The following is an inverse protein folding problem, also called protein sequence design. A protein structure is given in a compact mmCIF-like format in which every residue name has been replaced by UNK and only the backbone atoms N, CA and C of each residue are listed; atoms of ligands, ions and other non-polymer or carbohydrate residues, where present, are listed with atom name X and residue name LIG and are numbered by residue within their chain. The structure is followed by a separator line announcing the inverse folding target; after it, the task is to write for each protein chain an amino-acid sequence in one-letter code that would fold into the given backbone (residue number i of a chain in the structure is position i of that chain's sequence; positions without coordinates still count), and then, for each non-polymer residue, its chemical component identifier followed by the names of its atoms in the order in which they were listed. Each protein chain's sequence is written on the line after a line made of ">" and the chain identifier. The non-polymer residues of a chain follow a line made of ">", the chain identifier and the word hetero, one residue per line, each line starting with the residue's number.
data_IF_762830094765
#
_entry.id   IF_762830094765
#
_cell.length_a   1.000
_cell.length_b   1.000
_cell.length_c   1.000
_cell.angle_alpha   90.00
_cell.angle_beta   90.00
_cell.angle_gamma   90.00
#
_symmetry.space_group_name_H-M   'P 1'
#
loop_
_entity.id
_entity.type
_entity.pdbx_description
1 polymer ?
#
# COMPACT_ATOMS: atom_id res chain seq x y z
N UNK A 1 68.06 13.38 -0.80
CA UNK A 1 66.58 12.32 -0.31
C UNK A 1 66.70 11.34 0.11
N UNK A 2 67.50 10.49 -0.06
CA UNK A 2 67.81 9.18 0.67
C UNK A 2 68.45 9.45 2.21
N UNK A 3 68.63 10.39 2.95
CA UNK A 3 69.25 10.81 3.80
C UNK A 3 68.57 10.77 4.82
N UNK A 4 67.32 11.05 4.93
CA UNK A 4 66.57 11.24 6.54
C UNK A 4 65.32 9.55 6.60
N UNK A 5 65.77 8.55 6.13
CA UNK A 5 65.14 7.22 6.56
C UNK A 5 66.66 6.46 7.00
N UNK A 6 66.14 5.83 8.72
CA UNK A 6 67.46 5.33 8.86
C UNK A 6 67.67 4.46 8.72
N UNK A 7 69.39 3.69 8.58
CA UNK A 7 69.55 2.56 7.96
C UNK A 7 69.33 1.14 7.39
N UNK A 8 68.46 1.15 9.14
CA UNK A 8 67.79 -0.69 9.11
C UNK A 8 66.27 0.09 8.21
N UNK A 9 65.65 1.09 8.35
CA UNK A 9 64.45 1.01 6.90
C UNK A 9 64.93 0.87 5.29
N UNK A 10 66.30 1.05 5.18
CA UNK A 10 66.87 1.87 4.04
C UNK A 10 66.99 -0.27 3.28
N UNK A 11 67.86 -0.96 4.48
CA UNK A 11 67.56 -2.36 3.85
C UNK A 11 66.44 -2.91 3.97
N UNK A 12 65.59 -2.48 4.58
CA UNK A 12 64.24 -3.16 4.48
C UNK A 12 63.36 -3.17 2.90
N UNK A 13 63.42 -1.09 2.93
CA UNK A 13 63.17 -1.19 1.30
C UNK A 13 63.79 -1.67 0.09
N UNK A 14 65.11 -1.77 0.63
CA UNK A 14 66.34 -2.53 -0.49
C UNK A 14 65.31 -3.80 -0.71
N UNK A 15 65.12 -4.85 0.14
CA UNK A 15 65.05 -5.95 -0.14
C UNK A 15 63.28 -6.49 -0.38
N UNK A 16 62.53 -5.43 -0.03
CA UNK A 16 60.92 -5.53 -0.93
C UNK A 16 60.16 -4.45 -0.76
N UNK A 17 59.70 -3.85 -1.77
CA UNK A 17 58.84 -2.46 -1.50
C UNK A 17 56.94 -2.91 -0.99
N UNK A 18 57.20 -4.41 -1.11
CA UNK A 18 56.00 -5.34 -0.91
C UNK A 18 55.82 -5.30 0.89
N UNK A 19 56.64 -4.64 1.38
CA UNK A 19 57.04 -4.38 3.41
C UNK A 19 56.55 -3.13 3.54
N UNK A 20 56.22 -2.50 2.27
CA UNK A 20 56.23 -0.85 2.35
C UNK A 20 55.03 -0.53 3.69
N UNK A 21 53.88 -1.01 3.62
CA UNK A 21 53.11 -0.87 4.90
C UNK A 21 53.66 -0.99 6.36
N UNK A 22 54.50 -2.22 6.76
CA UNK A 22 55.10 -2.30 7.97
C UNK A 22 55.89 -1.79 7.83
N UNK A 23 56.94 -1.36 7.58
CA UNK A 23 57.36 -0.23 7.08
C UNK A 23 57.68 1.56 7.70
N UNK A 24 56.51 1.55 6.60
CA UNK A 24 55.34 3.22 7.49
C UNK A 24 54.09 3.10 8.58
N UNK A 25 54.27 2.00 8.88
CA UNK A 25 53.92 1.43 10.41
C UNK A 25 54.74 2.01 11.49
N UNK A 26 56.09 1.75 11.25
CA UNK A 26 57.07 1.09 12.40
C UNK A 26 57.73 2.59 12.13
N UNK A 27 57.70 3.60 10.99
CA UNK A 27 57.98 5.08 11.24
C UNK A 27 56.93 5.72 11.80
N UNK A 28 55.68 5.63 11.76
CA UNK A 28 54.20 6.46 12.70
C UNK A 28 55.22 5.91 14.03
N UNK A 29 55.41 4.86 14.50
CA UNK A 29 55.51 4.40 15.73
C UNK A 29 56.63 5.18 16.38
N UNK A 30 57.75 4.99 15.74
CA UNK A 30 58.94 6.19 16.10
C UNK A 30 58.43 7.33 16.06
N UNK A 31 58.25 8.36 15.68
CA UNK A 31 57.62 9.69 15.74
C UNK A 31 58.31 10.10 14.64
N UNK A 32 58.45 9.63 13.63
CA UNK A 32 59.24 10.28 12.07
C UNK A 32 58.03 11.77 11.74
N UNK A 33 58.82 12.19 10.75
CA UNK A 33 57.85 13.25 10.16
C UNK A 33 56.52 12.76 9.08
N UNK A 34 55.64 13.35 9.34
CA UNK A 34 54.60 13.07 8.53
C UNK A 34 54.95 13.38 7.05
N UNK A 35 55.78 14.15 6.44
CA UNK A 35 56.18 14.65 5.31
C UNK A 35 56.67 13.55 4.30
N UNK A 36 57.86 12.93 5.74
CA UNK A 36 58.71 11.62 5.31
C UNK A 36 57.36 10.45 4.64
N UNK A 37 56.77 10.12 5.60
CA UNK A 37 55.68 9.12 5.20
C UNK A 37 54.96 9.34 4.00
N UNK A 38 54.45 10.69 3.47
CA UNK A 38 53.81 10.96 2.53
C UNK A 38 54.54 10.20 1.36
N UNK A 39 55.56 11.31 1.50
CA UNK A 39 56.80 10.82 0.01
C UNK A 39 57.25 9.17 0.01
N UNK A 40 57.35 8.82 0.92
CA UNK A 40 57.49 7.34 1.02
C UNK A 40 56.07 6.73 0.28
N UNK A 41 55.01 7.08 0.39
CA UNK A 41 53.91 6.19 -0.03
C UNK A 41 53.80 6.94 -1.35
N UNK A 42 54.14 7.88 -1.98
CA UNK A 42 54.14 8.28 -3.04
C UNK A 42 55.14 8.10 -4.28
N UNK A 43 56.36 7.35 -3.90
CA UNK A 43 57.51 6.69 -4.08
C UNK A 43 56.90 5.37 -4.40
N UNK A 44 56.51 4.43 -3.62
CA UNK A 44 56.46 3.64 -3.47
C UNK A 44 54.91 3.05 -4.36
N UNK A 45 54.68 4.24 -5.14
CA UNK A 45 53.00 3.72 -6.11
C UNK A 45 52.62 2.38 -6.62
N UNK A 46 51.53 1.77 -6.15
CA UNK A 46 51.24 0.43 -6.53
C UNK A 46 52.27 -0.73 -6.42
N UNK A 47 53.27 -0.94 -5.83
CA UNK A 47 53.85 -2.01 -5.63
C UNK A 47 53.11 -2.51 -3.95
N UNK A 48 52.70 -2.28 -3.11
CA UNK A 48 52.41 -2.78 -1.77
C UNK A 48 50.69 -2.78 -1.64
N UNK A 49 50.07 -3.59 -0.93
CA UNK A 49 48.81 -3.93 -0.89
C UNK A 49 47.96 -2.65 -0.16
N UNK A 50 46.88 -2.35 -0.93
CA UNK A 50 46.30 -1.06 -0.39
C UNK A 50 45.55 -1.64 0.98
N UNK A 51 45.36 -2.99 1.27
CA UNK A 51 44.35 -3.02 2.35
C UNK A 51 45.48 -3.03 3.75
N UNK A 52 46.54 -3.68 3.45
CA UNK A 52 47.77 -3.62 4.56
C UNK A 52 48.30 -2.36 5.10
N UNK A 53 48.29 -1.42 3.66
CA UNK A 53 48.84 0.27 3.84
C UNK A 53 47.79 0.54 4.82
N UNK A 54 46.18 0.40 4.59
CA UNK A 54 45.26 1.41 5.23
C UNK A 54 45.06 0.24 6.65
N UNK A 55 45.03 -0.86 6.67
CA UNK A 55 44.80 -1.23 8.20
C UNK A 55 46.50 -0.55 8.58
N UNK A 56 47.44 -0.80 8.33
CA UNK A 56 48.64 -0.23 9.30
C UNK A 56 48.22 1.24 9.64
N UNK A 57 48.08 2.06 8.84
CA UNK A 57 47.73 3.74 9.29
C UNK A 57 46.22 3.45 10.26
N UNK A 58 45.40 2.96 9.75
CA UNK A 58 43.72 2.61 10.55
C UNK A 58 44.23 2.44 12.27
N UNK A 59 44.98 1.24 12.65
CA UNK A 59 45.58 0.98 13.77
C UNK A 59 45.98 2.25 14.81
N UNK A 60 46.69 2.95 13.89
CA UNK A 60 47.37 4.15 14.46
C UNK A 60 46.40 5.53 14.46
N UNK A 61 45.75 5.63 13.33
CA UNK A 61 44.40 6.60 13.53
C UNK A 61 45.00 7.69 12.45
N UNK A 62 45.95 7.47 11.33
CA UNK A 62 46.69 8.67 10.83
C UNK A 62 46.13 8.18 9.29
N UNK A 63 44.91 7.43 9.24
CA UNK A 63 44.44 7.48 7.64
C UNK A 63 44.57 8.70 6.89
N UNK A 64 44.14 9.83 7.14
CA UNK A 64 44.08 10.71 6.44
C UNK A 64 45.45 11.40 5.55
N UNK A 65 46.73 10.90 6.01
CA UNK A 65 47.62 10.73 5.27
C UNK A 65 48.02 9.77 3.79
N UNK A 66 47.02 9.40 3.54
CA UNK A 66 46.98 8.72 2.45
C UNK A 66 45.66 9.36 1.60
N UNK A 67 45.17 10.49 2.42
CA UNK A 67 44.07 10.61 1.10
C UNK A 67 44.66 12.20 -0.04
N UNK A 68 45.98 12.57 -0.47
CA UNK A 68 46.22 12.83 -1.50
C UNK A 68 46.92 11.57 -2.17
N UNK A 69 47.16 10.21 -2.00
CA UNK A 69 47.57 9.02 -2.89
C UNK A 69 46.35 8.49 -3.29
N UNK A 70 45.08 8.22 -2.17
CA UNK A 70 44.42 7.63 -2.69
C UNK A 70 42.91 8.28 -3.88
N UNK A 71 43.30 9.85 -3.72
CA UNK A 71 42.59 10.79 -4.46
C UNK A 71 43.17 10.86 -5.98
N UNK A 72 44.54 10.24 -5.90
CA UNK A 72 45.21 10.31 -7.40
C UNK A 72 44.83 8.96 -7.83
N UNK A 73 44.57 8.11 -7.31
CA UNK A 73 44.35 6.49 -7.62
C UNK A 73 42.88 7.04 -8.01
N UNK A 74 42.30 8.06 -7.56
CA UNK A 74 41.17 7.75 -7.97
C UNK A 74 40.38 8.44 -9.33
N UNK A 75 41.75 9.41 -9.36
CA UNK A 75 41.64 10.26 -10.33
C UNK A 75 42.06 9.06 -11.73
N UNK A 76 43.06 8.44 -11.61
CA UNK A 76 43.78 7.64 -12.60
C UNK A 76 42.52 6.48 -12.99
N UNK A 77 41.42 6.76 -12.70
CA UNK A 77 40.29 5.55 -12.91
C UNK A 77 40.63 4.24 -12.18
N UNK A 78 41.23 4.50 -10.97
CA UNK A 78 41.27 2.73 -9.89
C UNK A 78 39.73 2.63 -9.53
N UNK A 79 39.06 1.31 -9.66
CA UNK A 79 38.01 0.76 -9.45
C UNK A 79 38.50 -0.30 -8.28
N UNK A 80 39.42 -0.18 -7.69
CA UNK A 80 39.46 -0.72 -6.21
C UNK A 80 39.01 -0.65 -5.48
N UNK A 81 38.04 -1.79 -4.61
CA UNK A 81 37.49 -1.47 -3.67
C UNK A 81 37.84 -0.79 -2.62
N UNK A 82 39.07 -1.42 -2.13
CA UNK A 82 39.69 -1.15 -1.41
C UNK A 82 40.55 0.68 -0.71
N UNK A 83 40.62 0.96 -1.96
CA UNK A 83 41.10 2.24 -2.32
C UNK A 83 39.33 3.46 -2.15
N UNK A 84 38.71 2.84 -2.85
CA UNK A 84 37.48 3.72 -2.23
C UNK A 84 36.52 3.65 -0.85
N UNK A 85 36.67 2.16 -0.24
CA UNK A 85 36.54 2.01 0.79
C UNK A 85 37.52 2.86 2.57
N UNK A 86 38.84 3.18 2.16
CA UNK A 86 39.58 3.67 2.58
C UNK A 86 39.48 5.51 2.58
N UNK A 87 39.45 6.01 1.18
CA UNK A 87 38.51 7.00 1.53
C UNK A 87 36.96 7.75 1.46
N UNK A 88 36.37 6.59 1.83
CA UNK A 88 35.36 6.49 2.30
C UNK A 88 35.31 6.87 3.83
N UNK A 89 35.98 6.26 4.52
CA UNK A 89 36.10 6.22 5.97
C UNK A 89 36.95 7.21 6.28
N UNK A 90 38.03 8.01 5.34
CA UNK A 90 38.34 9.40 5.77
C UNK A 90 37.41 10.14 5.46
N UNK A 91 36.52 10.63 4.24
CA UNK A 91 35.56 11.53 4.47
C UNK A 91 34.77 11.27 5.14
N UNK A 92 33.82 10.37 6.00
CA UNK A 92 33.49 10.29 7.04
C UNK A 92 34.28 10.83 8.37
N UNK A 93 35.66 10.79 8.21
CA UNK A 93 36.30 11.05 9.27
C UNK A 93 36.56 12.30 9.43
N UNK A 94 36.88 12.94 8.32
CA UNK A 94 37.13 14.88 8.05
C UNK A 94 35.45 15.02 7.85
N UNK A 95 34.52 15.01 7.80
CA UNK A 95 33.41 15.51 7.14
C UNK A 95 33.09 16.36 5.67
N UNK A 96 34.08 15.83 4.97
CA UNK A 96 34.05 16.30 3.86
C UNK A 96 33.28 15.45 2.77
N UNK A 97 31.61 16.26 2.19
CA UNK A 97 30.75 16.05 1.62
C UNK A 97 30.66 14.21 1.82
N UNK A 98 30.12 13.56 2.98
CA UNK A 98 30.50 12.14 2.80
C UNK A 98 29.51 11.67 2.21
N UNK A 99 28.20 12.16 2.51
CA UNK A 99 26.98 11.51 2.05
C UNK A 99 26.99 11.48 0.45
N UNK A 100 27.60 12.43 -0.46
CA UNK A 100 27.59 12.76 -1.76
C UNK A 100 28.99 11.89 -2.45
N UNK A 101 29.63 11.15 -1.98
CA UNK A 101 30.63 10.33 -1.76
C UNK A 101 30.29 8.90 -1.67
N UNK A 102 29.03 8.62 -0.36
CA UNK A 102 28.64 7.41 -0.21
C UNK A 102 27.62 7.27 -1.91
N UNK A 103 26.43 8.20 -2.15
CA UNK A 103 25.88 8.08 -3.36
C UNK A 103 26.19 7.91 -5.03
N UNK A 104 27.08 8.59 -5.17
CA UNK A 104 28.14 9.05 -6.24
C UNK A 104 29.17 7.22 -6.28
N UNK A 105 29.72 6.92 -5.30
CA UNK A 105 30.79 6.02 -5.18
C UNK A 105 29.98 4.63 -5.85
N UNK A 106 30.41 3.76 -6.50
CA UNK A 106 29.86 2.59 -6.86
C UNK A 106 31.00 1.51 -6.16
N UNK A 107 31.83 1.79 -5.86
CA UNK A 107 33.28 0.61 -5.83
C UNK A 107 33.44 0.19 -4.46
N UNK A 108 33.20 1.04 -3.41
CA UNK A 108 33.43 0.75 -2.19
C UNK A 108 32.28 -0.22 -1.54
N UNK A 109 32.86 -0.98 -0.77
CA UNK A 109 31.93 -1.80 0.19
C UNK A 109 30.96 -1.43 1.35
N UNK A 110 29.51 -1.24 0.71
CA UNK A 110 28.46 -0.92 1.32
C UNK A 110 28.24 -1.57 3.51
N UNK A 111 28.42 -2.75 2.77
CA UNK A 111 28.46 -3.32 4.22
C UNK A 111 29.65 -2.62 5.18
N UNK A 112 30.93 -2.56 4.26
CA UNK A 112 31.69 -2.46 5.86
C UNK A 112 32.21 -1.40 6.22
N UNK A 113 31.53 -0.15 5.33
CA UNK A 113 31.34 1.75 5.87
C UNK A 113 30.03 1.50 6.35
N UNK A 114 29.15 1.23 5.73
CA UNK A 114 27.98 0.94 7.15
C UNK A 114 28.12 0.57 8.44
N UNK A 115 28.74 -0.54 8.68
CA UNK A 115 29.22 -0.92 9.89
C UNK A 115 30.19 0.04 10.66
N UNK A 116 31.14 0.96 9.71
CA UNK A 116 32.07 2.11 10.57
C UNK A 116 31.05 3.26 10.68
N UNK A 117 29.87 3.38 10.22
CA UNK A 117 29.35 4.32 10.12
C UNK A 117 28.39 4.50 11.33
N UNK A 118 27.86 3.12 11.64
CA UNK A 118 26.83 3.20 12.85
C UNK A 118 27.67 4.02 13.92
N UNK A 119 28.57 3.59 15.00
CA UNK A 119 28.93 4.43 15.32
C UNK A 119 29.32 6.04 15.44
N UNK A 120 29.34 6.22 14.91
CA UNK A 120 29.88 7.95 14.00
C UNK A 120 29.00 8.86 13.57
N UNK A 121 28.57 8.35 12.62
CA UNK A 121 26.75 8.37 11.80
C UNK A 121 25.83 7.61 11.56
N UNK A 122 24.66 7.56 12.09
CA UNK A 122 23.92 6.36 12.04
C UNK A 122 23.35 7.05 10.61
N UNK A 123 23.07 8.06 10.14
CA UNK A 123 22.48 8.70 8.71
C UNK A 123 23.19 8.11 7.88
N UNK A 124 24.40 8.19 8.07
CA UNK A 124 25.75 8.16 6.93
C UNK A 124 25.53 6.35 7.14
N UNK A 125 25.11 5.68 7.86
CA UNK A 125 25.17 4.44 7.66
C UNK A 125 23.76 3.70 6.69
N UNK A 126 22.96 4.65 7.09
CA UNK A 126 21.92 4.08 6.05
C UNK A 126 21.91 4.45 4.76
N UNK A 127 22.44 5.40 4.33
CA UNK A 127 22.80 5.64 3.14
C UNK A 127 23.65 4.59 2.45
N UNK A 128 25.03 4.40 3.56
CA UNK A 128 26.04 2.86 2.58
C UNK A 128 25.12 2.08 2.57
N UNK A 129 24.23 1.67 3.35
CA UNK A 129 23.67 0.13 3.22
C UNK A 129 22.71 0.29 1.95
N UNK A 130 22.00 1.51 2.02
CA UNK A 130 20.96 1.83 0.81
C UNK A 130 21.51 1.59 -0.54
N UNK A 131 22.52 1.77 -0.91
CA UNK A 131 23.25 1.67 -2.01
C UNK A 131 23.98 0.08 -1.84
N UNK A 132 24.29 -0.37 -1.20
CA UNK A 132 24.67 -1.85 -1.28
C UNK A 132 23.11 -2.87 -1.20
N UNK A 133 22.27 -2.29 -0.72
CA UNK A 133 20.83 -3.60 -0.60
C UNK A 133 21.43 -4.43 0.83
N UNK A 134 21.88 -3.40 1.78
CA UNK A 134 21.86 -4.15 2.90
C UNK A 134 20.61 -3.71 3.68
N UNK A 135 19.68 -4.36 3.41
CA UNK A 135 18.32 -4.12 3.69
C UNK A 135 18.23 -4.45 5.60
N UNK A 136 18.88 -5.50 5.78
CA UNK A 136 19.04 -6.21 7.26
C UNK A 136 19.60 -5.16 8.31
N UNK A 137 20.84 -4.91 7.96
CA UNK A 137 21.83 -4.14 8.49
C UNK A 137 21.02 -2.82 8.67
N UNK A 138 20.73 -2.07 7.46
CA UNK A 138 20.02 -1.10 7.54
C UNK A 138 18.66 -0.57 8.37
N UNK A 139 17.78 -2.09 8.48
CA UNK A 139 16.99 -2.26 9.18
C UNK A 139 17.38 -2.17 11.17
N UNK A 140 18.19 -3.14 11.12
CA UNK A 140 19.07 -3.00 12.92
C UNK A 140 19.78 -1.18 12.87
N UNK A 141 20.61 -1.11 12.38
CA UNK A 141 20.40 0.80 12.51
C UNK A 141 19.47 1.77 12.69
N UNK A 142 18.32 1.35 12.00
CA UNK A 142 17.51 2.66 12.24
C UNK A 142 16.59 1.82 13.60
N UNK A 143 16.45 0.61 13.93
CA UNK A 143 16.06 0.62 14.94
C UNK A 143 16.72 0.53 16.08
N UNK A 144 18.27 0.01 16.45
CA UNK A 144 18.90 0.87 17.44
C UNK A 144 19.06 2.60 17.72
N UNK A 145 19.32 3.26 16.85
CA UNK A 145 19.09 4.75 16.93
C UNK A 145 17.90 5.42 16.52
N UNK A 146 16.49 4.90 16.73
CA UNK A 146 15.59 4.97 16.60
C UNK A 146 15.11 6.38 15.22
N UNK A 147 15.74 5.63 13.65
CA UNK A 147 15.50 6.13 12.50
C UNK A 147 14.48 5.78 11.73
N UNK A 148 13.18 5.90 12.22
CA UNK A 148 12.23 5.46 11.41
C UNK A 148 11.69 6.30 10.70
N UNK A 149 12.04 7.76 10.83
CA UNK A 149 11.45 8.21 9.65
C UNK A 149 12.34 7.94 8.10
N UNK A 150 13.76 7.45 8.28
CA UNK A 150 14.44 7.10 7.32
C UNK A 150 14.31 5.63 6.53
N UNK A 151 13.49 4.84 7.93
CA UNK A 151 13.33 3.27 7.87
C UNK A 151 12.16 3.20 6.70
N UNK A 152 11.15 3.97 7.58
CA UNK A 152 10.07 4.26 6.62
C UNK A 152 10.21 4.25 5.34
N UNK A 153 10.98 5.95 4.51
CA UNK A 153 11.11 5.98 3.27
C UNK A 153 11.86 5.07 2.95
N UNK A 154 12.59 4.60 3.37
CA UNK A 154 13.56 3.01 2.66
C UNK A 154 12.67 1.97 2.08
N UNK A 155 11.74 1.59 3.12
CA UNK A 155 10.61 0.49 2.92
C UNK A 155 10.05 0.61 1.45
N UNK A 156 9.30 1.74 2.01
CA UNK A 156 8.58 2.31 1.04
C UNK A 156 9.11 2.62 -1.01
N UNK A 157 10.32 2.64 -0.94
CA UNK A 157 11.35 2.81 -2.17
C UNK A 157 11.40 1.04 -2.66
N UNK A 158 12.01 0.27 -1.24
CA UNK A 158 12.08 -0.82 -1.88
C UNK A 158 11.07 -1.43 -2.32
N UNK A 159 10.45 -1.46 -2.22
CA UNK A 159 9.01 -2.79 -2.55
C UNK A 159 9.39 -3.97 -2.55
N UNK A 160 9.61 -4.30 -0.84
CA UNK A 160 10.07 -5.41 -0.88
C UNK A 160 9.08 -6.29 0.07
N UNK A 161 8.39 -7.13 -0.39
CA UNK A 161 7.58 -7.88 0.55
C UNK A 161 7.83 -8.60 1.37
N UNK A 162 9.24 -9.37 1.33
CA UNK A 162 9.56 -10.14 2.35
C UNK A 162 10.29 -9.43 3.69
N UNK A 163 10.54 -8.14 3.15
CA UNK A 163 11.33 -7.04 4.39
C UNK A 163 10.12 -6.15 4.82
N UNK A 164 8.84 -6.26 4.20
CA UNK A 164 7.69 -5.63 5.01
C UNK A 164 7.11 -6.39 6.09
N UNK A 165 7.17 -7.85 5.59
CA UNK A 165 6.61 -9.49 6.61
C UNK A 165 7.61 -9.15 7.75
N UNK A 166 8.98 -9.26 7.68
CA UNK A 166 9.93 -9.29 8.47
C UNK A 166 10.11 -7.91 9.40
N UNK A 167 9.83 -7.41 8.64
CA UNK A 167 9.59 -5.91 9.90
C UNK A 167 8.13 -5.43 10.71
N UNK A 168 6.78 -6.00 9.55
CA UNK A 168 5.46 -6.18 10.84
C UNK A 168 5.50 -7.28 11.36
N UNK A 169 5.95 -8.06 11.30
CA UNK A 169 5.98 -9.15 12.45
C UNK A 169 5.90 -8.79 13.46
N UNK A 170 5.15 -9.37 14.32
CA UNK A 170 4.84 -9.09 16.09
C UNK A 170 5.71 -9.08 16.90
N UNK A 171 6.74 -10.21 16.62
CA UNK A 171 8.14 -10.39 17.72
C UNK A 171 8.92 -8.83 17.50
N UNK A 172 8.27 -7.82 16.31
CA UNK A 172 9.13 -6.34 16.44
C UNK A 172 8.38 -5.69 17.38
N UNK A 173 9.64 -5.12 18.28
CA UNK A 173 8.86 -4.28 19.44
C UNK A 173 8.97 -2.48 19.12
N UNK A 174 9.38 -2.07 17.50
CA UNK A 174 9.97 -1.09 16.89
C UNK A 174 8.42 -1.04 16.00
N UNK A 175 7.16 -2.27 16.05
CA UNK A 175 6.57 -1.74 14.88
C UNK A 175 5.68 -0.63 14.37
N UNK A 176 4.77 -0.81 16.08
CA UNK A 176 3.91 0.31 15.80
C UNK A 176 4.69 1.96 15.71
N UNK A 177 6.29 1.97 15.71
CA UNK A 177 6.79 3.20 15.58
C UNK A 177 7.25 3.82 13.87
N UNK A 178 7.55 2.49 13.43
CA UNK A 178 7.31 2.43 11.94
C UNK A 178 5.99 2.59 11.14
N UNK A 179 5.13 2.30 12.34
CA UNK A 179 3.84 1.85 11.46
C UNK A 179 3.23 3.72 11.48
N UNK A 180 3.69 4.59 12.46
CA UNK A 180 3.32 5.73 12.50
C UNK A 180 3.95 6.70 11.88
N UNK A 181 5.34 6.46 11.43
CA UNK A 181 6.66 6.90 10.75
C UNK A 181 5.57 6.69 9.26
N UNK A 182 5.36 5.75 8.97
CA UNK A 182 4.89 5.38 7.31
C UNK A 182 4.03 5.76 7.12
N UNK A 183 3.02 5.52 7.79
CA UNK A 183 1.28 6.71 7.45
C UNK A 183 1.52 8.73 7.95
N UNK A 184 2.61 8.90 8.78
CA UNK A 184 2.74 10.28 8.86
C UNK A 184 3.83 11.08 8.05
N UNK A 185 4.81 10.57 7.13
CA UNK A 185 5.81 10.92 6.87
C UNK A 185 6.12 9.99 4.86
N UNK A 186 6.25 8.75 4.79
CA UNK A 186 6.98 8.28 3.86
C UNK A 186 5.72 8.32 2.67
N UNK A 187 4.55 8.25 2.91
CA UNK A 187 3.49 8.32 2.14
C UNK A 187 3.07 9.92 1.84
N UNK A 188 3.31 10.77 2.61
CA UNK A 188 3.20 12.39 2.11
C UNK A 188 4.27 12.15 1.16
N UNK A 189 5.36 12.00 1.07
CA UNK A 189 6.27 12.68 0.61
C UNK A 189 6.29 11.38 -0.96
N UNK A 190 5.38 10.51 -0.96
CA UNK A 190 5.80 9.83 -2.02
C UNK A 190 4.48 9.99 -2.96
N UNK A 191 4.89 10.27 -4.29
CA UNK A 191 4.16 10.30 -5.71
C UNK A 191 3.51 9.41 -6.35
N UNK A 192 4.83 8.28 -6.06
CA UNK A 192 4.31 6.81 -6.84
C UNK A 192 3.10 5.98 -6.66
N UNK A 193 2.28 6.08 -7.43
CA UNK A 193 1.02 5.09 -6.85
C UNK A 193 1.48 3.15 -6.85
N UNK A 194 2.85 2.87 -7.00
CA UNK A 194 3.42 1.98 -7.29
C UNK A 194 3.33 1.00 -5.69
N UNK A 195 4.46 2.29 -5.02
CA UNK A 195 4.65 2.82 -3.84
C UNK A 195 4.00 2.46 -2.67
N UNK A 196 2.93 2.86 -2.38
CA UNK A 196 1.32 3.14 -1.93
C UNK A 196 0.79 1.45 -2.18
N UNK A 197 0.48 0.99 -3.51
CA UNK A 197 -0.31 -0.13 -3.95
C UNK A 197 0.52 -1.04 -2.95
N UNK A 198 2.06 -1.21 -2.96
CA UNK A 198 2.71 -1.78 -2.07
C UNK A 198 2.24 -1.99 -0.39
N UNK A 199 2.73 -0.85 -0.14
CA UNK A 199 2.48 -0.55 0.99
C UNK A 199 1.15 -1.14 1.57
N UNK A 200 0.26 -0.84 0.75
CA UNK A 200 -1.39 -1.42 1.52
C UNK A 200 -1.38 -2.89 1.29
N UNK A 201 -0.48 -3.23 0.41
CA UNK A 201 -0.48 -4.66 0.23
C UNK A 201 0.22 -5.87 1.51
N UNK A 202 1.04 -5.05 1.65
CA UNK A 202 1.99 -5.12 2.65
C UNK A 202 1.23 -4.97 4.09
N UNK A 203 0.00 -3.86 4.85
CA UNK A 203 -0.68 -4.09 5.56
C UNK A 203 -1.89 -4.89 6.07
N UNK A 204 -2.13 -5.13 4.62
CA UNK A 204 -3.25 -6.20 4.29
C UNK A 204 -2.71 -7.39 4.68
N UNK A 205 -1.59 -7.69 4.22
CA UNK A 205 -0.83 -9.21 4.75
C UNK A 205 -0.62 -9.24 6.32
N UNK A 206 -0.39 -8.38 6.57
CA UNK A 206 -0.13 -8.28 8.41
C UNK A 206 -1.14 -7.69 8.83
N UNK A 207 -2.35 -7.84 8.50
CA UNK A 207 -3.40 -7.76 9.34
C UNK A 207 -4.20 -6.43 10.19
N UNK A 208 -3.59 -5.24 9.24
CA UNK A 208 -3.36 -3.99 10.29
C UNK A 208 -4.71 -3.63 9.45
N UNK A 209 -5.77 -3.61 9.82
CA UNK A 209 -6.65 -2.59 8.58
C UNK A 209 -7.18 -1.41 9.88
N UNK A 210 -6.97 -1.16 10.65
CA UNK A 210 -7.28 0.75 11.33
C UNK A 210 -5.94 1.57 10.67
N UNK A 211 -4.47 1.10 11.16
CA UNK A 211 -3.51 1.28 10.20
C UNK A 211 -3.57 1.91 8.28
N UNK A 212 -4.33 0.35 7.95
CA UNK A 212 -4.89 1.08 6.65
C UNK A 212 -5.59 1.99 6.53
N UNK A 213 -6.81 2.55 7.16
CA UNK A 213 -8.16 3.00 6.79
C UNK A 213 -7.20 4.30 7.22
N UNK A 214 -6.43 4.68 8.46
CA UNK A 214 -5.78 6.11 8.48
C UNK A 214 -5.11 6.39 7.36
N UNK A 215 -3.93 5.14 6.58
CA UNK A 215 -2.94 5.10 5.72
C UNK A 215 -3.67 5.95 4.22
N UNK A 216 -5.06 5.08 4.22
CA UNK A 216 -6.02 5.37 2.99
C UNK A 216 -7.03 6.68 2.71
N UNK A 217 -7.17 7.50 4.30
CA UNK A 217 -7.90 8.95 4.44
C UNK A 217 -7.17 9.96 3.71
N UNK A 218 -5.63 9.55 4.86
CA UNK A 218 -4.34 10.49 4.27
C UNK A 218 -3.99 10.67 3.10
N UNK A 219 -4.21 9.42 2.23
CA UNK A 219 -3.63 9.80 1.05
C UNK A 219 -4.53 10.79 -0.16
N UNK A 220 -6.22 10.06 0.24
CA UNK A 220 -7.07 10.52 -0.14
C UNK A 220 -7.02 12.61 0.18
N UNK A 221 -6.51 12.30 1.33
CA UNK A 221 -6.83 13.64 1.39
C UNK A 221 -5.76 14.96 0.99
N UNK A 222 -4.50 14.18 1.13
CA UNK A 222 -3.43 14.87 0.57
C UNK A 222 -2.97 14.85 -0.92
N UNK A 223 -3.48 14.08 -1.44
CA UNK A 223 -3.14 13.88 -2.90
C UNK A 223 -4.18 13.78 -3.86
N UNK A 224 -4.74 14.58 -4.17
CA UNK A 224 -5.83 14.38 -5.67
C UNK A 224 -5.98 13.45 -6.51
N UNK A 225 -4.57 13.64 -6.62
CA UNK A 225 -4.45 12.44 -8.12
C UNK A 225 -5.28 10.66 -7.40
N UNK A 226 -4.51 10.53 -6.00
CA UNK A 226 -5.29 9.47 -5.41
C UNK A 226 -6.91 9.52 -5.20
N UNK A 227 -6.58 10.65 -4.73
CA UNK A 227 -9.04 10.67 -4.17
C UNK A 227 -9.29 10.29 -5.32
N UNK A 228 -9.35 10.18 -6.84
CA UNK A 228 -9.90 9.77 -7.78
C UNK A 228 -9.76 8.14 -8.23
N UNK A 229 -8.93 7.71 -7.50
CA UNK A 229 -8.47 6.25 -8.10
C UNK A 229 -9.61 5.08 -7.35
N UNK A 230 -10.50 4.56 -8.16
CA UNK A 230 -11.41 3.42 -7.92
C UNK A 230 -10.90 2.38 -6.92
N UNK A 231 -9.66 2.04 -7.34
CA UNK A 231 -9.05 1.29 -6.67
C UNK A 231 -9.02 1.19 -4.92
N UNK A 232 -8.14 2.16 -4.70
CA UNK A 232 -8.34 2.90 -3.54
C UNK A 232 -9.55 3.19 -3.12
N UNK A 233 -10.59 3.64 -2.98
CA UNK A 233 -11.64 3.70 -2.59
C UNK A 233 -12.59 2.48 -2.36
N UNK A 234 -12.42 1.98 -3.50
CA UNK A 234 -12.82 0.03 -3.13
C UNK A 234 -12.21 -0.57 -2.01
N UNK A 235 -11.11 -0.57 -1.85
CA UNK A 235 -10.29 -0.75 -0.39
C UNK A 235 -10.77 0.09 0.64
N UNK A 236 -10.52 1.46 0.43
CA UNK A 236 -10.90 2.30 2.04
C UNK A 236 -12.46 1.39 2.35
N UNK A 237 -13.35 1.27 1.50
CA UNK A 237 -14.82 0.65 2.19
C UNK A 237 -14.63 -0.66 2.47
N UNK A 238 -14.09 -1.43 1.33
CA UNK A 238 -13.83 -2.75 2.30
C UNK A 238 -13.18 -3.09 3.38
N UNK A 239 -11.91 -2.33 3.35
CA UNK A 239 -11.66 -2.43 4.85
C UNK A 239 -12.35 -1.96 5.94
N UNK A 240 -13.04 -1.16 5.86
CA UNK A 240 -13.87 -0.33 6.90
C UNK A 240 -15.30 -1.50 7.16
N UNK A 241 -15.50 -2.52 5.97
CA UNK A 241 -16.36 -3.08 6.61
C UNK A 241 -16.25 -4.20 7.37
N UNK A 242 -14.83 -4.22 7.16
CA UNK A 242 -14.42 -5.87 7.65
C UNK A 242 -14.01 -5.00 8.98
N UNK A 243 -13.60 -3.93 9.50
CA UNK A 243 -12.99 -3.65 10.58
C UNK A 243 -13.74 -2.35 11.67
N UNK A 244 -14.30 -1.66 10.08
CA UNK A 244 -15.15 -0.52 11.00
C UNK A 244 -16.43 0.05 10.06
N UNK A 245 -17.17 -1.03 11.05
CA UNK A 245 -18.26 -0.84 10.56
C UNK A 245 -18.80 0.42 10.71
N UNK A 246 -18.60 1.13 11.74
CA UNK A 246 -19.24 2.69 11.82
C UNK A 246 -18.49 3.80 11.07
N UNK A 247 -17.82 3.55 10.35
CA UNK A 247 -17.68 4.62 9.55
C UNK A 247 -17.88 4.36 7.76
N UNK A 248 -18.65 3.13 7.86
CA UNK A 248 -18.50 2.43 5.84
C UNK A 248 -19.75 3.79 5.55
N UNK A 249 -20.86 3.93 6.30
CA UNK A 249 -22.05 4.99 6.05
C UNK A 249 -21.60 6.23 5.52
N UNK A 250 -20.47 6.76 6.62
CA UNK A 250 -19.81 8.09 6.30
C UNK A 250 -19.12 7.99 5.44
N UNK A 251 -18.09 6.69 4.88
CA UNK A 251 -17.73 7.06 3.81
C UNK A 251 -18.21 7.21 2.27
N UNK A 252 -19.45 5.96 1.96
CA UNK A 252 -20.42 6.11 1.32
C UNK A 252 -20.64 7.33 1.10
N UNK A 253 -21.10 8.04 1.94
CA UNK A 253 -21.72 9.24 1.15
C UNK A 253 -20.89 10.27 0.55
N UNK A 254 -19.62 10.15 1.55
CA UNK A 254 -18.51 11.56 0.88
C UNK A 254 -17.80 11.22 -0.36
N UNK A 255 -17.41 9.34 -0.43
CA UNK A 255 -16.85 8.55 -1.96
C UNK A 255 -17.21 8.79 -3.09
N UNK A 256 -17.17 9.22 -4.40
CA UNK A 256 -17.88 8.98 -5.55
C UNK A 256 -16.79 8.14 -6.24
N UNK A 257 -17.58 7.47 -7.33
CA UNK A 257 -16.49 6.67 -8.67
C UNK A 257 -15.74 5.43 -7.80
N UNK A 258 -16.69 4.83 -7.22
CA UNK A 258 -16.05 3.15 -6.87
C UNK A 258 -17.40 2.08 -7.16
N UNK A 259 -16.84 0.88 -6.98
CA UNK A 259 -17.80 -0.40 -7.34
C UNK A 259 -19.23 -0.28 -6.47
N UNK A 260 -19.80 0.48 -6.46
CA UNK A 260 -21.15 0.46 -6.41
C UNK A 260 -21.86 -0.76 -6.02
N UNK A 261 -22.44 -1.95 -7.36
CA UNK A 261 -22.95 -3.37 -6.99
C UNK A 261 -22.14 -4.06 -6.55
N UNK A 262 -20.20 -3.95 -6.60
CA UNK A 262 -19.99 -5.01 -6.23
C UNK A 262 -19.84 -4.83 -4.35
N UNK A 263 -19.13 -3.72 -3.89
CA UNK A 263 -19.56 -3.56 -2.71
C UNK A 263 -20.65 -3.46 -2.39
N UNK A 264 -21.83 -3.05 -2.17
CA UNK A 264 -22.99 -3.26 -2.04
C UNK A 264 -23.65 -5.30 -1.84
N UNK A 265 -22.83 -5.86 -2.87
CA UNK A 265 -22.94 -7.52 -2.44
C UNK A 265 -22.43 -7.82 -1.47
N UNK A 266 -20.94 -7.47 -0.89
CA UNK A 266 -20.13 -7.36 -0.12
C UNK A 266 -20.45 -6.92 1.34
N UNK A 267 -21.14 -5.67 1.54
CA UNK A 267 -22.33 -4.93 2.51
C UNK A 267 -23.07 -6.12 3.02
N UNK A 268 -23.69 -6.54 2.15
CA UNK A 268 -24.81 -7.47 2.38
C UNK A 268 -24.52 -8.83 2.86
N UNK A 269 -23.24 -9.08 2.76
CA UNK A 269 -23.06 -10.43 2.78
C UNK A 269 -22.36 -10.30 4.50
N UNK A 270 -21.89 -8.91 4.92
CA UNK A 270 -21.11 -8.77 6.30
C UNK A 270 -22.81 -8.02 7.07
N UNK A 271 -23.57 -8.29 6.97
CA UNK A 271 -25.15 -7.85 7.48
C UNK A 271 -25.03 -6.52 7.59
N UNK A 272 -24.06 -5.51 7.14
CA UNK A 272 -24.71 -3.91 6.53
C UNK A 272 -25.49 -3.59 4.96
N UNK A 273 -26.68 -3.84 5.91
CA UNK A 273 -27.94 -3.44 4.94
C UNK A 273 -28.38 -2.32 4.42
N UNK A 274 -28.56 -1.22 5.89
CA UNK A 274 -28.25 -0.08 6.11
C UNK A 274 -27.51 0.50 4.66
N UNK A 275 -26.30 0.22 4.89
CA UNK A 275 -25.24 0.78 4.05
C UNK A 275 -25.21 0.22 2.41
N UNK A 276 -26.08 -0.84 2.32
CA UNK A 276 -26.21 -1.58 1.20
C UNK A 276 -27.01 -1.13 0.44
N UNK A 277 -28.02 -0.90 1.15
CA UNK A 277 -28.99 0.11 0.52
C UNK A 277 -28.67 1.84 0.21
N UNK A 278 -28.29 2.13 1.23
CA UNK A 278 -27.50 3.81 0.99
C UNK A 278 -26.39 3.68 -0.60
N UNK A 279 -25.67 2.69 -0.56
CA UNK A 279 -24.96 2.40 -1.90
C UNK A 279 -25.89 2.43 -2.95
N UNK A 280 -27.29 1.29 -3.33
CA UNK A 280 -27.82 1.09 -4.33
C UNK A 280 -28.27 2.37 -4.67
N UNK A 281 -29.13 3.32 -3.37
CA UNK A 281 -29.45 4.91 -3.97
C UNK A 281 -28.89 5.72 -4.19
N UNK A 282 -27.51 5.36 -3.95
CA UNK A 282 -26.67 6.30 -4.84
C UNK A 282 -26.77 5.70 -6.30
N UNK A 283 -26.26 5.31 -6.30
CA UNK A 283 -26.08 4.56 -8.12
C UNK A 283 -27.19 4.18 -8.93
N UNK A 284 -28.51 5.11 -8.17
CA UNK A 284 -29.76 4.72 -9.15
C UNK A 284 -29.66 2.89 -9.36
N UNK A 285 -29.26 2.16 -8.66
CA UNK A 285 -30.44 0.45 -9.07
C UNK A 285 -31.08 0.63 -7.61
N UNK A 286 -32.48 0.80 -8.40
CA UNK A 286 -33.54 1.10 -7.15
C UNK A 286 -34.31 -0.32 -6.96
N UNK A 287 -34.28 -1.24 -8.08
CA UNK A 287 -33.91 -2.74 -8.03
C UNK A 287 -33.83 -3.68 -7.07
N UNK A 288 -32.48 -3.33 -6.82
CA UNK A 288 -31.65 -3.73 -6.06
C UNK A 288 -31.72 -3.21 -4.80
N UNK A 289 -31.77 -1.78 -4.50
CA UNK A 289 -32.50 -1.56 -2.98
C UNK A 289 -33.18 -1.92 -2.96
N UNK A 290 -34.49 -1.89 -3.19
CA UNK A 290 -35.90 -2.55 -3.06
C UNK A 290 -35.48 -4.11 -2.29
N UNK A 291 -34.59 -4.99 -3.18
CA UNK A 291 -34.70 -6.27 -2.98
C UNK A 291 -33.79 -6.30 -1.62
N UNK A 292 -32.66 -5.12 -1.13
CA UNK A 292 -32.23 -5.24 -0.04
C UNK A 292 -32.95 -5.45 1.48
N UNK A 293 -34.11 -4.39 1.28
CA UNK A 293 -35.58 -4.14 2.23
C UNK A 293 -36.12 -5.41 1.99
N UNK A 294 -36.39 -5.72 1.26
CA UNK A 294 -37.21 -6.94 1.38
C UNK A 294 -37.07 -7.97 1.68
N UNK A 295 -35.71 -8.51 1.57
CA UNK A 295 -35.14 -9.92 1.64
C UNK A 295 -34.51 -9.82 3.16
N UNK A 296 -33.50 -8.29 3.20
CA UNK A 296 -32.26 -8.40 4.50
C UNK A 296 -33.40 -8.01 5.57
N UNK A 297 -33.49 -6.84 5.14
CA UNK A 297 -34.32 -5.96 6.46
C UNK A 297 -35.81 -6.45 6.64
N UNK A 298 -36.66 -6.90 6.16
CA UNK A 298 -37.60 -7.39 6.01
C UNK A 298 -38.36 -6.27 6.38
N UNK A 299 -38.44 -4.87 6.18
CA UNK A 299 -39.60 -3.81 6.44
C UNK A 299 -40.11 -3.75 5.39
N UNK A 300 -41.38 -4.11 5.00
CA UNK A 300 -42.37 -3.69 3.83
C UNK A 300 -42.66 -2.39 3.95
N UNK A 301 -42.94 -1.90 5.38
CA UNK A 301 -43.29 -0.42 5.40
C UNK A 301 -42.08 0.55 4.66
N UNK A 302 -40.95 0.50 5.42
CA UNK A 302 -39.71 0.84 4.54
C UNK A 302 -39.82 0.57 2.81
N UNK A 303 -39.91 -0.44 2.83
CA UNK A 303 -39.41 -0.85 1.18
C UNK A 303 -41.24 -0.18 0.23
N UNK A 304 -42.25 -0.22 0.50
CA UNK A 304 -43.52 0.82 0.39
C UNK A 304 -43.42 2.21 -0.33
N UNK A 305 -42.68 2.64 1.38
CA UNK A 305 -42.27 4.01 0.91
C UNK A 305 -41.19 4.28 0.22
N UNK A 306 -40.06 3.49 0.14
CA UNK A 306 -39.11 4.02 -1.03
C UNK A 306 -39.78 3.34 -2.17
N UNK A 307 -40.46 2.90 -2.57
CA UNK A 307 -41.24 2.41 -3.85
C UNK A 307 -42.17 3.42 -4.19
N UNK A 308 -43.24 4.37 -3.22
CA UNK A 308 -43.35 5.63 -3.40
C UNK A 308 -42.21 6.70 -3.77
N UNK A 309 -41.41 7.04 -3.23
CA UNK A 309 -40.05 8.06 -3.52
C UNK A 309 -39.96 7.60 -5.16
N UNK A 310 -39.58 6.51 -5.15
CA UNK A 310 -38.61 6.32 -6.60
C UNK A 310 -39.91 6.10 -7.99
N UNK A 311 -41.19 5.84 -7.47
CA UNK A 311 -42.47 5.55 -8.81
C UNK A 311 -41.97 4.93 -9.93
N UNK A 312 -41.13 3.59 -9.73
CA UNK A 312 -40.51 3.21 -10.99
C UNK A 312 -41.41 1.78 -11.26
N UNK A 313 -41.84 1.10 -12.30
CA UNK A 313 -42.73 0.04 -12.73
C UNK A 313 -41.86 -1.30 -12.04
N UNK A 314 -40.32 -1.18 -12.13
CA UNK A 314 -39.41 -2.34 -11.77
C UNK A 314 -39.54 -2.38 -10.08
N UNK A 315 -39.25 -1.40 -9.69
CA UNK A 315 -39.64 -1.11 -8.05
C UNK A 315 -40.50 -1.92 -7.21
N UNK A 316 -41.97 -1.38 -8.10
CA UNK A 316 -42.98 -1.51 -7.82
C UNK A 316 -43.57 -3.25 -7.65
N UNK A 317 -43.28 -3.80 -9.02
CA UNK A 317 -43.18 -5.30 -9.28
C UNK A 317 -42.59 -6.51 -8.03
N UNK A 318 -41.47 -6.15 -7.99
CA UNK A 318 -40.56 -6.61 -6.83
C UNK A 318 -41.43 -6.06 -5.47
N UNK A 319 -41.78 -5.29 -5.38
CA UNK A 319 -42.44 -5.09 -3.74
C UNK A 319 -44.04 -5.89 -3.88
N UNK A 320 -44.19 -6.11 -4.94
CA UNK A 320 -45.74 -7.06 -5.15
C UNK A 320 -45.50 -8.65 -5.00
N UNK A 321 -44.53 -8.70 -5.78
CA UNK A 321 -43.80 -9.98 -5.60
C UNK A 321 -43.79 -10.92 -4.28
N UNK A 322 -42.56 -9.23 -3.31
CA UNK A 322 -42.69 -9.79 -2.27
C UNK A 322 -43.60 -9.62 -0.75
N UNK A 323 -44.30 -9.07 -1.32
CA UNK A 323 -46.27 -9.08 -0.97
C UNK A 323 -47.11 -10.14 -0.91
N UNK A 324 -47.31 -10.97 -2.21
CA UNK A 324 -47.48 -11.71 -2.19
C UNK A 324 -46.80 -12.94 -1.75
N UNK A 325 -45.76 -13.30 -1.68
CA UNK A 325 -45.03 -14.55 -0.83
C UNK A 325 -44.85 -14.56 0.56
N UNK A 326 -46.05 -12.89 1.16
CA UNK A 326 -45.83 -12.89 2.83
C UNK A 326 -47.70 -13.41 3.05
N UNK A 327 -48.55 -13.21 1.50
CA UNK A 327 -49.58 -13.55 1.81
C UNK A 327 -50.78 -11.88 1.90
N UNK A 328 -50.05 -10.55 1.52
CA UNK A 328 -50.65 -9.46 1.39
C UNK A 328 -51.01 -9.42 0.52
N UNK A 329 -52.18 -10.25 0.18
CA UNK A 329 -52.50 -9.91 -1.57
C UNK A 329 -53.66 -8.76 -1.41
N UNK A 330 -54.02 -8.07 -0.48
CA UNK A 330 -54.74 -6.54 -0.93
C UNK A 330 -53.52 -5.48 -1.28
N UNK A 331 -52.45 -5.29 -0.88
CA UNK A 331 -51.07 -4.72 -0.86
C UNK A 331 -50.44 -4.85 -1.84
N UNK A 332 -50.82 -6.62 -2.04
CA UNK A 332 -49.69 -6.57 -3.59
C UNK A 332 -51.02 -6.28 -4.85
N UNK A 333 -51.76 -6.30 -4.69
CA UNK A 333 -52.55 -5.96 -5.36
C UNK A 333 -52.78 -4.04 -6.25
N UNK A 334 -52.35 -3.47 -5.05
CA UNK A 334 -52.18 -2.24 -5.42
C UNK A 334 -51.25 -1.79 -5.87
N UNK A 335 -49.46 -2.58 -5.41
CA UNK A 335 -48.50 -2.51 -5.61
C UNK A 335 -48.13 -2.64 -7.34
N UNK A 336 -49.43 -3.79 -7.25
CA UNK A 336 -48.88 -4.18 -9.12
C UNK A 336 -49.74 -2.99 -9.93
N UNK A 337 -51.25 -2.45 -9.57
CA UNK A 337 -51.81 -1.44 -10.29
C UNK A 337 -50.58 0.18 -10.54
N UNK A 338 -49.63 0.33 -9.38
CA UNK A 338 -48.73 1.07 -9.52
C UNK A 338 -47.54 0.92 -10.11
N UNK A 339 -47.21 -0.59 -10.71
CA UNK A 339 -46.02 -1.22 -11.31
C UNK A 339 -46.71 -1.03 -12.78
N UNK A 340 -48.38 -1.18 -13.42
CA UNK A 340 -48.56 -1.01 -14.57
C UNK A 340 -48.45 -2.04 -15.17
N UNK A 341 -47.84 -3.05 -14.48
CA UNK A 341 -46.97 -4.66 -15.47
C UNK A 341 -48.04 -5.50 -15.91
N UNK A 342 -49.20 -6.13 -16.30
CA UNK A 342 -50.07 -6.90 -17.00
C UNK A 342 -49.71 -7.77 -16.94
N UNK A 343 -48.06 -8.73 -16.89
CA UNK A 343 -48.05 -9.80 -17.25
C UNK A 343 -47.47 -10.31 -15.35
N UNK A 344 -47.15 -9.70 -14.31
CA UNK A 344 -47.42 -10.24 -12.88
C UNK A 344 -48.60 -10.86 -12.74
N UNK A 345 -49.59 -9.98 -12.83
CA UNK A 345 -51.24 -10.10 -12.53
C UNK A 345 -51.65 -11.36 -12.66
N UNK A 346 -51.49 -12.04 -13.72
CA UNK A 346 -51.38 -13.07 -13.85
C UNK A 346 -50.82 -14.32 -12.60
N UNK A 347 -49.62 -14.05 -12.59
CA UNK A 347 -48.58 -14.89 -11.40
C UNK A 347 -49.58 -14.63 -9.88
N UNK A 348 -50.00 -13.78 -9.74
CA UNK A 348 -50.69 -13.03 -8.35
C UNK A 348 -52.12 -14.09 -8.18
N UNK A 349 -52.75 -14.12 -9.58
CA UNK A 349 -54.28 -15.12 -9.15
C UNK A 349 -54.09 -16.10 -8.93
N UNK A 350 -52.78 -17.03 -9.89
CA UNK A 350 -53.18 -18.29 -9.68
C UNK A 350 -52.25 -19.23 -8.75
N UNK A 351 -51.57 -18.34 -7.89
CA UNK A 351 -51.10 -18.84 -6.76
C UNK A 351 -51.75 -19.19 -5.16
N UNK A 352 -52.97 -18.27 -4.97
CA UNK A 352 -53.90 -19.09 -4.24
C UNK A 352 -55.21 -18.63 -4.32
N UNK A 353 -56.13 -19.67 -4.47
CA UNK A 353 -56.98 -20.20 -4.87
C UNK A 353 -58.42 -19.79 -4.05
N UNK A 354 -57.72 -18.76 -3.02
CA UNK A 354 -58.83 -18.35 -1.43
C UNK A 354 -59.64 -16.73 -1.87
N UNK A 355 -59.33 -16.08 -2.67
CA UNK A 355 -60.22 -14.84 -2.30
C UNK A 355 -60.52 -14.49 -4.12
N UNK A 356 -61.96 -15.11 -4.03
CA UNK A 356 -62.75 -14.87 -5.11
C UNK A 356 -63.37 -14.02 -5.11
N UNK A 357 -63.58 -13.06 -4.13
CA UNK A 357 -64.01 -11.08 -4.12
C UNK A 357 -62.93 -10.53 -4.69
N UNK A 358 -61.29 -10.54 -4.49
CA UNK A 358 -60.52 -9.40 -4.67
C UNK A 358 -60.05 -10.13 -6.04
N UNK A 359 -60.55 -10.80 -6.67
CA UNK A 359 -60.26 -11.91 -8.15
C UNK A 359 -60.65 -11.18 -8.81
N UNK A 360 -62.72 -10.47 -8.64
CA UNK A 360 -63.28 -10.19 -9.17
C UNK A 360 -63.49 -8.70 -9.39
N UNK A 361 -63.04 -8.12 -8.64
CA UNK A 361 -62.40 -6.75 -8.14
C UNK A 361 -61.25 -6.51 -9.45
N UNK A 362 -60.29 -7.65 -9.36
CA UNK A 362 -59.11 -7.65 -10.33
C UNK A 362 -59.53 -7.27 -11.57
N UNK A 363 -60.84 -8.55 -11.94
CA UNK A 363 -61.28 -8.58 -13.27
C UNK A 363 -62.12 -7.70 -13.73
N UNK A 364 -62.63 -6.81 -12.63
CA UNK A 364 -63.19 -5.70 -13.11
C UNK A 364 -61.79 -4.23 -13.86
N UNK A 365 -61.49 -4.25 -12.81
CA UNK A 365 -59.93 -3.33 -13.44
C UNK A 365 -59.29 -3.55 -14.26
N UNK A 366 -58.69 -4.84 -14.78
CA UNK A 366 -58.88 -5.37 -16.13
C UNK A 366 -59.29 -5.13 -17.06
N UNK A 367 -60.63 -5.42 -16.38
CA UNK A 367 -61.54 -4.70 -17.96
C UNK A 367 -61.68 -3.39 -18.23
N UNK A 368 -61.10 -2.40 -16.91
CA UNK A 368 -61.02 -0.71 -17.33
C UNK A 368 -59.81 -0.93 -18.09
N UNK A 369 -58.59 -1.50 -18.35
CA UNK A 369 -57.83 -1.44 -18.71
C UNK A 369 -57.58 -2.04 -20.17
N UNK A 370 -58.92 -2.74 -20.11
CA UNK A 370 -59.00 -3.94 -21.44
C UNK A 370 -59.28 -2.38 -22.88
N UNK A 371 -59.71 -1.50 -21.98
CA UNK A 371 -59.83 -0.53 -23.50
C UNK A 371 -58.50 0.17 -24.35
N UNK A 372 -57.70 0.04 -23.69
CA UNK A 372 -56.01 0.03 -24.45
C UNK A 372 -55.64 -0.87 -24.99
N UNK A 373 -55.81 -2.42 -24.33
CA UNK A 373 -55.39 -3.54 -25.13
C UNK A 373 -56.53 -4.67 -25.59
N UNK A 374 -56.96 -4.16 -26.99
CA UNK A 374 -58.50 -4.83 -27.31
C UNK A 374 -58.11 -6.14 -28.21
N UNK A 375 -56.79 -6.77 -28.40
CA UNK A 375 -57.38 -8.34 -29.15
C UNK A 375 -56.51 -9.34 -28.66
N UNK A 376 -56.17 -8.88 -27.55
CA UNK A 376 -55.25 -10.93 -27.12
C UNK A 376 -56.10 -11.45 -26.24
N UNK A 377 -56.48 -10.70 -25.61
CA UNK A 377 -57.34 -12.10 -24.28
C UNK A 377 -58.24 -12.70 -24.32
N UNK A 378 -58.95 -12.02 -25.54
CA UNK A 378 -60.96 -12.63 -25.54
C UNK A 378 -60.00 -14.25 -26.23
N UNK A 379 -59.25 -14.53 -27.13
CA UNK A 379 -59.24 -15.92 -27.62
C UNK A 379 -58.67 -16.59 -26.02
N UNK A 380 -58.34 -16.21 -25.05
CA UNK A 380 -57.69 -16.89 -24.00
C UNK A 380 -58.96 -17.25 -22.85
N UNK A 381 -59.36 -16.39 -23.20
CA UNK A 381 -60.27 -16.31 -21.76
C UNK A 381 -61.92 -17.18 -22.32
N UNK A 382 -61.74 -16.88 -23.73
CA UNK A 382 -63.32 -18.05 -24.32
C UNK A 382 -62.79 -19.63 -24.27
N UNK A 383 -61.83 -20.08 -24.14
CA UNK A 383 -60.97 -21.56 -24.10
C UNK A 383 -61.22 -21.78 -22.79
N UNK A 384 -60.86 -20.83 -21.57
CA UNK A 384 -61.24 -21.41 -20.09
C UNK A 384 -63.01 -21.31 -19.87
N UNK A 385 -63.79 -20.75 -20.22
CA UNK A 385 -64.93 -20.52 -20.33
C UNK A 385 -65.41 -21.82 -20.43
N UNK A 386 -65.54 -22.56 -21.64
CA UNK A 386 -65.66 -23.23 -22.65
C UNK A 386 -65.64 -24.99 -22.19
N UNK A 387 -64.39 -24.74 -21.03
CA UNK A 387 -64.09 -26.02 -20.09
C UNK A 387 -64.52 -26.62 -19.28
N UNK A 388 -65.89 -25.51 -18.02
CA UNK A 388 -66.64 -25.80 -17.63
C UNK A 388 -68.00 -25.82 -17.79
N UNK A 389 -68.49 -25.84 -19.16
CA UNK A 389 -69.82 -26.45 -19.42
C UNK A 389 -70.36 -27.33 -20.09
N UNK A 390 -69.40 -28.58 -19.36
CA UNK A 390 -69.96 -29.79 -19.32
C UNK A 390 -69.78 -30.60 -18.25
#
# INVERSE_FOLDING_TARGET
>A
MAQQIPKPFQDQLQISLSRLPTVVGSLLDEGYSENIVTDLIHIGRGQFSTDEMVSELEKRNRLKLLLPWLETRVKEGCTEPATHNALAKIYIDTNNNPEKFLRENKWYYSRLIGHYCEKRDPHLACVAYERGQCDRELIAVCNDNSLFKTQARYLVRRRDQDLWLEVLAESNPFKRQLIDQVVKTAIVETCDPEDISVTVKAFMSADLPNELIELLEKIMLENPAFSDHKNLKNLLILTAIKADRGRVLGYIERLDNYDGPDIAKIAISNDLYEEAFAIYKKFDDNTSAIKVLIDNVKDLKLARDFAEECNEPGVWSELAQAQLQRGLVKEAIESYIDADDPSAYINATTNKQQSWDDVIRHLQIIGVCMKYIGRFIVNRLCGCICKYSE
#
